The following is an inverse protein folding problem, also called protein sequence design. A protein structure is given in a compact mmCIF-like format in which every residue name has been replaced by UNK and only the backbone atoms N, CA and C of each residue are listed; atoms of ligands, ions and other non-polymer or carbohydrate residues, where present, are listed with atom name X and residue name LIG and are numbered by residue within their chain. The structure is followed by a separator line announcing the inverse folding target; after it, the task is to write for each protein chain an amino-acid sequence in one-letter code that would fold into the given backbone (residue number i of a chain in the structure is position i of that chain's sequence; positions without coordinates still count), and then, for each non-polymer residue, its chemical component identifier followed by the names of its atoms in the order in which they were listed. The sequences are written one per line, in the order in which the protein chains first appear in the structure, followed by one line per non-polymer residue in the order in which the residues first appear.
data_IF_793234635704
#
_entry.id   IF_793234635704
#
_cell.length_a   1.000
_cell.length_b   1.000
_cell.length_c   1.000
_cell.angle_alpha   90.00
_cell.angle_beta   90.00
_cell.angle_gamma   90.00
#
_symmetry.space_group_name_H-M   'P 1'
#
loop_
_entity.id
_entity.type
_entity.pdbx_description
1 polymer ?
#
# COMPACT_ATOMS: atom_id res chain seq x y z
N UNK A 1 13.80 -5.47 -5.17
CA UNK A 1 14.24 -5.10 -3.59
C UNK A 1 13.20 -5.28 -2.91
N UNK A 2 12.80 -5.90 -1.88
CA UNK A 2 11.61 -6.14 -1.24
C UNK A 2 12.03 -4.74 -0.02
N UNK A 3 10.67 -3.79 0.07
CA UNK A 3 10.98 -3.01 1.06
C UNK A 3 10.56 -3.58 2.86
N UNK A 4 11.32 -2.41 3.66
CA UNK A 4 10.60 -2.80 4.56
C UNK A 4 8.71 -2.52 5.16
N UNK A 5 8.10 -2.98 6.09
CA UNK A 5 6.79 -2.74 6.26
C UNK A 5 7.48 -2.16 7.94
N UNK A 6 6.96 -0.56 7.90
CA UNK A 6 7.23 -0.11 9.51
C UNK A 6 5.86 -0.20 9.98
N UNK A 7 5.33 0.02 11.26
CA UNK A 7 4.24 -0.33 12.01
C UNK A 7 4.50 0.17 13.06
N UNK A 8 3.52 1.07 13.03
CA UNK A 8 3.14 2.20 14.37
C UNK A 8 1.83 2.01 14.70
N UNK A 9 1.75 1.29 15.70
CA UNK A 9 0.04 0.82 16.78
C UNK A 9 -0.14 2.21 17.64
N UNK A 10 -1.42 2.40 17.08
CA UNK A 10 -2.16 3.68 18.20
C UNK A 10 -3.20 3.13 18.56
N UNK A 11 -3.64 3.91 19.93
CA UNK A 11 -4.75 3.42 20.37
C UNK A 11 -5.81 4.95 20.11
N UNK A 12 -6.90 4.98 19.73
CA UNK A 12 -7.41 6.67 19.49
C UNK A 12 -8.35 6.46 20.31
N UNK A 13 -9.16 5.28 21.09
CA UNK A 13 -9.51 5.51 22.40
C UNK A 13 -9.93 4.75 23.18
N UNK A 14 -10.62 4.02 24.04
CA UNK A 14 -10.98 2.58 24.51
C UNK A 14 -11.20 1.67 23.58
N UNK A 15 -11.75 1.44 22.84
CA UNK A 15 -12.28 0.75 21.69
C UNK A 15 -11.85 0.53 20.52
N UNK A 16 -10.87 1.57 19.72
CA UNK A 16 -10.93 1.79 18.54
C UNK A 16 -8.95 1.23 18.62
N UNK A 17 -8.24 0.82 17.63
CA UNK A 17 -7.13 1.34 17.27
C UNK A 17 -6.60 1.73 15.86
N UNK A 18 -5.59 2.55 16.07
CA UNK A 18 -5.43 2.40 14.22
C UNK A 18 -3.88 1.94 14.34
N UNK A 19 -3.60 1.82 12.81
CA UNK A 19 -2.02 1.13 12.89
C UNK A 19 -1.72 1.44 11.16
N UNK A 20 -0.27 2.79 11.25
CA UNK A 20 0.72 2.81 9.91
C UNK A 20 0.94 2.19 9.66
N UNK A 21 0.91 1.43 8.36
CA UNK A 21 1.92 1.00 7.51
C UNK A 21 2.70 1.36 6.70
N UNK A 22 3.83 1.37 6.39
CA UNK A 22 4.93 1.92 5.62
C UNK A 22 6.06 1.47 4.54
N UNK A 23 6.65 1.85 3.92
CA UNK A 23 7.63 1.23 3.30
C UNK A 23 8.62 2.50 3.41
N UNK A 24 9.81 1.64 3.33
CA UNK A 24 11.25 2.76 3.06
C UNK A 24 10.79 3.26 1.91
N UNK A 25 11.35 4.45 1.15
CA UNK A 25 11.15 4.37 -0.26
C UNK A 25 12.09 3.33 -1.45
N UNK A 26 11.19 3.18 -2.14
CA UNK A 26 11.70 2.21 -3.18
C UNK A 26 11.57 2.60 -4.65
N UNK A 27 12.51 2.12 -5.13
CA UNK A 27 12.51 2.31 -6.56
C UNK A 27 11.69 1.38 -7.61
N UNK A 28 11.08 2.09 -8.21
CA UNK A 28 10.38 1.56 -8.93
C UNK A 28 10.97 0.82 -10.35
N UNK A 29 10.89 -0.46 -10.58
CA UNK A 29 11.74 -1.18 -11.73
C UNK A 29 11.17 -0.69 -12.89
N UNK A 30 11.66 -1.32 -13.95
CA UNK A 30 10.58 -1.60 -15.60
C UNK A 30 9.87 -2.45 -15.60
N UNK A 31 9.03 -3.42 -14.95
CA UNK A 31 8.08 -3.64 -14.43
C UNK A 31 7.36 -3.37 -13.17
N UNK A 32 6.18 -4.11 -13.26
CA UNK A 32 5.34 -3.54 -11.79
C UNK A 32 5.90 -4.33 -10.59
N UNK A 33 5.99 -3.30 -9.23
CA UNK A 33 7.28 -3.96 -8.51
C UNK A 33 6.40 -3.45 -7.84
N UNK A 34 6.70 -4.40 -6.48
CA UNK A 34 5.69 -4.63 -5.02
C UNK A 34 6.83 -3.49 -4.19
N UNK A 35 6.13 -2.08 -3.76
CA UNK A 35 6.61 -0.80 -3.33
C UNK A 35 6.14 -1.18 -1.75
N UNK A 36 5.22 -1.92 -1.25
CA UNK A 36 5.20 -2.36 -0.12
C UNK A 36 4.48 -3.64 0.61
N UNK A 37 5.52 -4.60 0.71
CA UNK A 37 5.19 -5.44 0.95
C UNK A 37 4.30 -6.21 1.76
N UNK A 38 3.12 -7.37 1.85
CA UNK A 38 1.79 -8.06 2.34
C UNK A 38 2.37 -7.77 3.72
N UNK A 39 1.19 -7.07 4.47
CA UNK A 39 1.03 -7.11 5.60
C UNK A 39 -0.24 -7.41 6.11
N UNK A 40 -0.74 -7.77 7.21
CA UNK A 40 -1.71 -8.46 7.85
C UNK A 40 -2.93 -6.88 8.45
N UNK A 41 -3.84 -6.92 7.91
CA UNK A 41 -4.88 -6.20 7.85
C UNK A 41 -6.34 -6.51 8.49
N UNK A 42 -6.15 -8.01 9.10
CA UNK A 42 -7.45 -8.23 9.36
C UNK A 42 -8.14 -7.58 10.74
N UNK A 43 -7.45 -7.08 11.48
CA UNK A 43 -7.95 -6.16 12.55
C UNK A 43 -9.02 -5.23 12.12
N UNK A 44 -8.67 -4.28 10.67
CA UNK A 44 -9.26 -3.17 10.51
C UNK A 44 -9.94 -3.06 9.56
N UNK A 45 -11.09 -2.23 9.34
CA UNK A 45 -12.07 -2.23 8.04
C UNK A 45 -12.17 -0.76 7.78
N UNK A 46 -11.20 0.29 7.56
CA UNK A 46 -10.99 1.37 7.15
C UNK A 46 -9.79 1.56 7.18
N UNK A 47 -9.65 1.72 5.71
CA UNK A 47 -8.32 2.23 4.86
C UNK A 47 -7.75 3.09 4.38
N UNK A 48 -6.78 4.02 4.46
CA UNK A 48 -6.31 5.10 3.37
C UNK A 48 -5.08 5.02 3.12
N UNK A 49 -4.53 5.01 1.71
CA UNK A 49 -3.23 5.02 1.25
C UNK A 49 -2.83 6.64 0.97
N UNK A 50 -1.78 6.78 1.14
CA UNK A 50 -1.01 8.01 0.48
C UNK A 50 0.03 7.63 -0.02
N UNK A 51 0.73 7.89 -0.96
CA UNK A 51 1.80 7.83 -2.11
C UNK A 51 1.96 8.81 -2.56
N UNK A 52 4.00 8.93 -2.04
CA UNK A 52 4.61 9.77 -2.26
C UNK A 52 5.76 9.33 -3.87
N UNK A 53 5.89 10.40 -4.60
CA UNK A 53 6.54 10.29 -5.62
C UNK A 53 7.54 11.34 -5.34
N UNK A 54 9.16 10.81 -5.02
CA UNK A 54 10.07 12.16 -4.97
C UNK A 54 10.77 12.34 -6.39
N UNK A 55 10.78 11.46 -7.37
CA UNK A 55 10.97 11.39 -8.63
C UNK A 55 10.72 12.37 -9.39
N UNK A 56 12.00 13.48 -9.50
CA UNK A 56 11.03 14.96 -10.16
C UNK A 56 10.96 14.63 -12.36
N UNK A 57 11.47 13.25 -12.78
CA UNK A 57 11.12 12.92 -14.00
C UNK A 57 10.38 11.74 -14.59
N UNK A 58 9.95 10.84 -13.58
CA UNK A 58 9.12 9.66 -14.37
C UNK A 58 8.02 9.48 -13.32
N UNK A 59 6.15 9.93 -13.49
CA UNK A 59 5.21 9.30 -12.78
C UNK A 59 4.78 8.05 -12.53
N UNK A 60 4.46 7.48 -11.65
CA UNK A 60 3.92 6.32 -11.36
C UNK A 60 2.74 6.21 -11.41
N UNK A 61 2.56 4.80 -11.38
CA UNK A 61 0.93 4.55 -11.58
C UNK A 61 1.21 2.67 -10.26
N UNK A 62 0.28 3.78 -9.07
CA UNK A 62 -0.03 2.28 -7.91
C UNK A 62 -1.36 1.81 -8.00
N UNK A 63 -0.83 0.74 -7.57
CA UNK A 63 -1.98 -0.50 -7.71
C UNK A 63 -1.88 -1.30 -5.89
N UNK A 64 -3.03 -1.43 -5.65
CA UNK A 64 -3.54 -1.89 -4.40
C UNK A 64 -3.74 -3.35 -4.30
N UNK A 65 -3.67 -4.18 -3.94
CA UNK A 65 -4.22 -5.98 -3.99
C UNK A 65 -4.08 -6.30 -2.41
N UNK A 66 -5.23 -6.97 -2.30
CA UNK A 66 -6.05 -7.63 -1.17
C UNK A 66 -6.08 -8.90 -1.34
N UNK A 67 -5.97 -9.54 -0.48
CA UNK A 67 -5.99 -11.07 -0.03
C UNK A 67 -7.03 -11.61 0.97
N UNK A 68 -8.15 -12.13 0.83
CA UNK A 68 -8.35 -12.70 2.09
C UNK A 68 -7.59 -14.39 2.51
N UNK A 69 -6.54 -14.75 1.77
CA UNK A 69 -5.56 -16.06 2.36
C UNK A 69 -4.94 -15.66 3.82
N UNK A 70 -4.80 -16.85 4.48
CA UNK A 70 -4.51 -16.57 5.48
C UNK A 70 -2.82 -16.70 5.35
N UNK A 71 -2.14 -16.88 4.21
CA UNK A 71 -0.66 -17.06 3.85
C UNK A 71 -0.75 -16.46 2.92
N UNK A 72 -0.85 -15.41 1.99
CA UNK A 72 -0.88 -15.49 0.42
C UNK A 72 0.34 -15.49 0.28
N UNK A 73 0.83 -16.15 -0.95
CA UNK A 73 1.50 -16.08 -1.93
C UNK A 73 2.07 -15.00 -2.37
N UNK A 74 3.33 -15.04 -3.67
CA UNK A 74 3.60 -13.59 -3.91
C UNK A 74 2.89 -12.87 -4.36
N UNK A 75 2.99 -11.66 -4.36
CA UNK A 75 2.88 -10.56 -4.35
C UNK A 75 1.87 -9.60 -5.83
N UNK A 76 0.90 -10.08 -5.86
CA UNK A 76 0.75 -9.79 -7.43
C UNK A 76 0.28 -11.21 -8.52
N UNK A 77 0.51 -12.05 -7.44
CA UNK A 77 0.24 -13.43 -8.02
C UNK A 77 -1.25 -13.85 -7.59
N UNK A 78 -1.70 -14.97 -8.16
CA UNK A 78 -2.86 -15.41 -7.64
C UNK A 78 -3.97 -15.60 -6.71
N UNK A 79 -3.25 -15.22 -5.87
CA UNK A 79 -3.90 -15.26 -4.72
C UNK A 79 -4.20 -13.53 -4.48
N UNK A 80 -4.00 -12.89 -5.13
CA UNK A 80 -4.22 -11.29 -5.14
C UNK A 80 -5.29 -10.94 -5.95
N UNK A 81 -5.81 -9.99 -5.63
CA UNK A 81 -6.96 -9.29 -6.78
C UNK A 81 -6.96 -7.80 -6.23
N UNK A 82 -6.66 -6.77 -7.23
CA UNK A 82 -6.51 -5.19 -7.25
C UNK A 82 -7.80 -4.43 -6.70
N UNK A 83 -7.54 -4.10 -5.58
CA UNK A 83 -8.49 -3.39 -4.92
C UNK A 83 -8.97 -1.83 -4.87
N UNK A 84 -10.04 -1.96 -5.78
CA UNK A 84 -10.27 -0.22 -6.37
C UNK A 84 -9.03 0.05 -7.89
N UNK A 85 -9.66 1.83 -8.31
CA UNK A 85 -8.73 2.40 -9.07
C UNK A 85 -7.25 1.94 -9.21
N UNK A 86 -6.54 2.13 -10.07
CA UNK A 86 -5.23 2.86 -10.18
C UNK A 86 -5.12 4.11 -9.37
N UNK A 87 -4.18 4.23 -9.14
CA UNK A 87 -3.53 5.54 -8.27
C UNK A 87 -2.73 6.14 -9.15
N UNK A 88 -2.61 7.54 -9.55
CA UNK A 88 -1.86 8.06 -10.73
C UNK A 88 -1.24 8.83 -9.70
N UNK A 89 0.17 8.90 -9.66
CA UNK A 89 1.09 9.52 -9.01
C UNK A 89 2.05 10.23 -9.85
N UNK A 90 1.88 11.88 -9.93
CA UNK A 90 2.67 12.66 -10.38
C UNK A 90 4.29 12.72 -9.92
N UNK A 91 5.23 12.93 -10.91
CA UNK A 91 6.28 13.38 -10.55
C UNK A 91 6.43 14.87 -9.54
N UNK A 92 7.57 14.41 -8.28
CA UNK A 92 7.26 15.62 -7.12
C UNK A 92 6.35 15.58 -6.47
N UNK A 93 5.07 14.70 -6.63
CA UNK A 93 3.93 14.94 -6.59
C UNK A 93 3.35 13.42 -5.29
N UNK A 94 2.34 13.79 -4.97
CA UNK A 94 1.44 12.66 -3.85
C UNK A 94 -0.10 12.63 -4.39
N UNK A 95 -0.34 11.53 -3.84
CA UNK A 95 -1.67 10.74 -4.13
C UNK A 95 -2.10 10.23 -2.77
N UNK A 96 -3.92 10.72 -2.62
CA UNK A 96 -4.14 10.42 -1.74
C UNK A 96 -5.76 9.34 -1.65
N UNK A 97 -6.03 8.44 -1.26
CA UNK A 97 -7.14 7.77 -1.49
C UNK A 97 -7.76 6.88 -0.52
N UNK A 98 -8.90 6.81 -0.56
CA UNK A 98 -9.49 6.04 0.35
C UNK A 98 -9.80 4.99 -0.24
N UNK A 99 -9.58 3.75 0.34
CA UNK A 99 -9.40 2.09 -0.40
C UNK A 99 -10.89 1.87 0.14
N UNK A 100 -12.16 1.50 -0.79
CA UNK A 100 -13.30 1.34 -0.34
C UNK A 100 -14.12 -0.16 0.13
N UNK A 101 -12.85 -1.18 -0.23
CA UNK A 101 -13.37 -1.85 0.41
C UNK A 101 -13.69 -2.21 1.85
N UNK A 102 -13.93 -3.05 2.96
CA UNK A 102 -14.29 -3.04 4.21
C UNK A 102 -13.34 -3.90 4.93
N UNK A 103 -12.90 -5.14 4.45
CA UNK A 103 -12.72 -6.71 4.85
C UNK A 103 -11.65 -7.09 4.16
N UNK A 104 -10.82 -7.17 4.56
CA UNK A 104 -9.22 -7.95 4.01
C UNK A 104 -8.21 -8.60 4.90
N UNK A 105 -7.79 -9.55 4.58
CA UNK A 105 -6.96 -10.01 5.77
C UNK A 105 -4.93 -9.40 5.54
N UNK A 106 -5.04 -9.49 3.99
CA UNK A 106 -3.31 -8.82 3.88
C UNK A 106 -3.34 -7.85 2.42
N UNK A 107 -3.00 -7.28 2.51
CA UNK A 107 -2.65 -5.61 1.23
C UNK A 107 -1.73 -5.99 1.07
N UNK A 108 -1.03 -5.31 -0.13
CA UNK A 108 -0.04 -4.84 -0.47
C UNK A 108 0.03 -4.21 -2.02
N UNK A 109 1.56 -2.92 -2.07
CA UNK A 109 0.90 -1.93 -3.20
C UNK A 109 2.21 -2.43 -4.01
N UNK A 110 1.75 -2.19 -5.37
CA UNK A 110 2.80 -2.55 -6.65
C UNK A 110 2.54 -1.59 -7.24
N UNK A 111 3.47 -1.20 -8.16
CA UNK A 111 3.88 0.23 -8.76
C UNK A 111 4.19 -0.15 -9.98
N UNK A 112 4.05 0.71 -11.16
CA UNK A 112 4.68 0.84 -12.39
C UNK A 112 5.18 2.23 -12.61
N UNK A 113 6.55 2.47 -13.45
CA UNK A 113 6.47 3.74 -13.71
C UNK A 113 8.46 3.35 -13.07
N UNK A 114 8.88 3.23 -14.57
CA UNK A 114 10.47 2.54 -14.56
C UNK A 114 11.37 3.89 -13.99
N UNK A 115 12.12 4.18 -12.87
CA UNK A 115 12.54 4.98 -12.16
C UNK A 115 12.19 6.26 -11.51
N UNK A 116 10.30 5.66 -10.66
CA UNK A 116 9.84 6.85 -9.77
C UNK A 116 10.52 5.88 -8.55
N UNK A 117 10.26 6.43 -7.40
CA UNK A 117 10.92 6.51 -6.02
C UNK A 117 9.55 7.07 -5.32
N UNK A 118 8.98 5.78 -4.85
CA UNK A 118 8.02 5.51 -3.99
C UNK A 118 8.15 5.45 -2.66
N UNK A 119 7.19 6.52 -1.96
CA UNK A 119 7.15 5.96 -0.50
C UNK A 119 5.86 5.73 -0.27
N UNK A 120 4.93 4.77 0.28
CA UNK A 120 4.06 4.30 0.55
C UNK A 120 3.17 4.13 1.77
N UNK A 121 2.23 4.97 2.24
CA UNK A 121 1.56 4.73 3.82
C UNK A 121 0.00 4.69 3.81
N UNK A 122 -0.38 3.41 4.53
CA UNK A 122 -0.87 3.07 4.61
C UNK A 122 -1.54 3.00 6.41
N UNK A 123 -2.95 3.70 6.13
CA UNK A 123 -3.51 4.18 7.57
C UNK A 123 -4.78 3.33 7.62
N UNK A 124 -4.70 1.82 8.58
CA UNK A 124 -5.72 1.20 9.12
C UNK A 124 -6.47 1.83 10.15
N UNK A 125 -7.80 1.95 10.57
CA UNK A 125 -8.30 1.70 11.48
C UNK A 125 -9.31 0.74 11.74
N UNK A 126 -9.83 0.47 12.70
CA UNK A 126 -10.87 0.09 13.41
C UNK A 126 -11.73 0.67 13.95
N UNK A 127 -12.74 0.69 13.20
CA UNK A 127 -14.33 1.36 13.33
C UNK A 127 -15.29 0.69 14.29
#
# INVERSE_FOLDING_TARGET
MASTVVRTNKRLDRTRTAMTFSNTETAVGGSETTVLDKFDVALYNRYAIQIFNSDGAVAAVAKVYGSLKDEPGTEGGSDWTQVGDDISVGTSSNALKAISTTALRHLCVRATGNGADLTVIVYGEQV
#
